data_IF_479619502055
#
_entry.id   IF_479619502055
#
_cell.length_a   1.000
_cell.length_b   1.000
_cell.length_c   1.000
_cell.angle_alpha   90.00
_cell.angle_beta   90.00
_cell.angle_gamma   90.00
#
_symmetry.space_group_name_H-M   'P 1'
#
loop_
_entity.id
_entity.type
_entity.pdbx_description
1 polymer ?
#
# COMPACT_ATOMS: atom_id res chain seq x y z
N UNK A 1 -28.63 -21.87 0.77
CA UNK A 1 -28.28 -23.45 0.10
C UNK A 1 -27.39 -23.51 -0.25
N UNK A 2 -26.22 -23.54 -0.26
CA UNK A 2 -26.00 -24.35 1.25
C UNK A 2 -24.43 -23.46 1.22
N UNK A 3 -23.49 -22.98 2.50
CA UNK A 3 -22.60 -23.00 3.17
C UNK A 3 -21.62 -24.22 3.39
N UNK A 4 -21.09 -24.65 1.95
CA UNK A 4 -19.76 -25.31 2.21
C UNK A 4 -19.35 -25.34 3.70
N UNK A 5 -19.40 -25.87 4.56
CA UNK A 5 -18.86 -26.03 5.96
C UNK A 5 -18.01 -26.97 5.41
N UNK A 6 -16.76 -26.56 5.55
CA UNK A 6 -15.52 -27.45 5.36
C UNK A 6 -14.16 -27.36 4.57
N UNK A 7 -14.23 -25.84 4.43
CA UNK A 7 -12.37 -25.55 4.36
C UNK A 7 -12.14 -24.60 5.19
N UNK A 8 -11.42 -25.17 6.23
CA UNK A 8 -10.61 -24.54 7.24
C UNK A 8 -10.10 -23.11 6.53
N UNK A 9 -10.29 -21.99 7.28
CA UNK A 9 -9.97 -21.17 7.00
C UNK A 9 -8.43 -20.66 6.81
N UNK A 10 -7.85 -19.98 5.56
CA UNK A 10 -6.77 -20.13 5.58
C UNK A 10 -5.37 -19.87 6.32
N UNK A 11 -4.66 -20.55 6.54
CA UNK A 11 -3.71 -20.22 7.47
C UNK A 11 -3.20 -18.49 7.03
N UNK A 12 -2.78 -17.74 8.35
CA UNK A 12 -2.10 -16.52 7.78
C UNK A 12 -0.44 -16.97 6.66
N UNK A 13 -0.18 -18.13 6.49
CA UNK A 13 0.90 -18.11 5.90
C UNK A 13 0.35 -18.26 4.55
N UNK A 14 -0.91 -18.77 4.09
CA UNK A 14 -1.90 -18.92 2.86
C UNK A 14 -2.21 -17.74 2.62
N UNK A 15 -2.82 -17.05 3.24
CA UNK A 15 -3.10 -15.36 3.02
C UNK A 15 -2.09 -14.71 2.90
N UNK A 16 -0.82 -14.92 2.81
CA UNK A 16 0.44 -14.39 2.56
C UNK A 16 0.91 -14.54 1.40
N UNK A 17 0.25 -15.91 0.60
CA UNK A 17 0.49 -16.23 -0.39
C UNK A 17 1.97 -17.11 -0.56
N UNK A 18 2.14 -18.08 0.51
CA UNK A 18 3.13 -19.22 0.76
C UNK A 18 2.52 -19.98 -0.31
N UNK A 19 1.33 -20.50 -0.87
CA UNK A 19 0.96 -21.23 -2.24
C UNK A 19 0.48 -20.08 -3.25
N UNK A 20 0.89 -19.44 -3.41
CA UNK A 20 0.43 -18.44 -4.36
C UNK A 20 -1.03 -17.78 -4.60
N UNK A 21 -1.97 -18.02 -3.27
CA UNK A 21 -3.25 -18.07 -3.06
C UNK A 21 -4.09 -18.94 -4.10
N UNK A 22 -3.21 -20.22 -4.19
CA UNK A 22 -4.33 -21.21 -5.18
C UNK A 22 -5.37 -21.61 -4.45
N UNK A 23 -6.31 -21.44 -4.93
CA UNK A 23 -7.95 -21.62 -4.81
C UNK A 23 -8.48 -20.46 -3.72
N UNK A 24 -7.57 -19.40 -4.00
CA UNK A 24 -8.45 -17.90 -2.78
C UNK A 24 -8.78 -16.88 -3.65
N UNK A 25 -8.57 -16.86 -4.77
CA UNK A 25 -9.21 -15.98 -5.77
C UNK A 25 -10.21 -16.22 -6.62
N UNK A 26 -10.79 -16.95 -7.02
CA UNK A 26 -11.99 -17.17 -7.75
C UNK A 26 -12.84 -18.66 -7.21
N UNK A 27 -14.07 -18.39 -6.43
CA UNK A 27 -14.17 -17.18 -5.89
C UNK A 27 -13.21 -16.82 -5.05
N UNK A 28 -13.40 -15.32 -4.61
CA UNK A 28 -12.71 -14.67 -3.80
C UNK A 28 -13.04 -15.06 -2.42
N UNK A 29 -12.15 -15.95 -1.43
CA UNK A 29 -12.23 -16.34 -0.61
C UNK A 29 -12.42 -15.13 0.66
N UNK A 30 -13.35 -15.60 1.59
CA UNK A 30 -13.49 -14.37 2.72
C UNK A 30 -12.73 -13.73 3.23
N UNK A 31 -11.48 -14.63 4.33
CA UNK A 31 -10.42 -14.40 5.05
C UNK A 31 -9.93 -13.50 3.94
N UNK A 32 -9.37 -13.55 2.58
CA UNK A 32 -8.43 -13.14 1.99
C UNK A 32 -9.17 -11.84 1.58
N UNK A 33 -10.51 -11.72 0.99
CA UNK A 33 -11.46 -10.08 1.36
C UNK A 33 -11.22 -9.41 2.30
N UNK A 34 -11.19 -9.90 3.58
CA UNK A 34 -11.31 -9.19 4.63
C UNK A 34 -9.67 -8.69 4.88
N UNK A 35 -8.64 -9.90 4.26
CA UNK A 35 -7.32 -9.04 4.56
C UNK A 35 -7.14 -8.24 3.30
N UNK A 36 -7.67 -8.28 2.25
CA UNK A 36 -7.04 -7.39 1.23
C UNK A 36 -7.71 -6.05 1.49
N UNK A 37 -9.12 -5.57 2.40
CA UNK A 37 -9.76 -4.89 2.88
C UNK A 37 -9.20 -3.94 3.95
N UNK A 38 -8.22 -4.62 4.82
CA UNK A 38 -7.44 -3.99 5.80
C UNK A 38 -6.20 -3.60 5.63
N UNK A 39 -5.49 -4.26 4.39
CA UNK A 39 -4.64 -3.88 3.81
C UNK A 39 -4.72 -2.59 2.99
N UNK A 40 -5.76 -2.42 2.31
CA UNK A 40 -6.12 -1.65 1.84
C UNK A 40 -6.35 -0.05 2.58
N UNK A 41 -7.39 -0.27 3.79
CA UNK A 41 -7.16 0.81 4.70
C UNK A 41 -5.77 1.24 5.10
N UNK A 42 -5.01 -0.08 5.57
CA UNK A 42 -3.61 0.74 5.57
C UNK A 42 -3.12 1.87 4.52
N UNK A 43 -3.20 1.34 3.65
CA UNK A 43 -2.92 2.39 2.17
C UNK A 43 -3.42 3.37 2.54
N UNK A 44 -4.62 3.53 2.62
CA UNK A 44 -5.16 4.48 2.61
C UNK A 44 -5.54 5.75 4.21
N UNK A 45 -4.68 5.44 4.88
CA UNK A 45 -4.16 6.00 5.81
C UNK A 45 -3.13 6.87 5.20
N UNK A 46 -2.24 6.59 4.09
CA UNK A 46 -1.46 7.63 3.86
C UNK A 46 -1.79 9.02 2.86
N UNK A 47 -2.94 8.58 2.29
CA UNK A 47 -3.50 9.56 1.87
C UNK A 47 -4.37 10.02 2.53
N UNK A 48 -5.17 10.64 3.29
CA UNK A 48 -5.79 10.32 4.51
C UNK A 48 -5.22 11.45 5.42
N UNK A 49 -3.79 11.27 5.49
CA UNK A 49 -3.24 12.09 6.50
C UNK A 49 -2.04 13.20 5.96
N UNK A 50 -1.88 13.13 4.39
CA UNK A 50 -0.91 13.80 3.54
C UNK A 50 -1.42 15.37 3.91
N UNK A 51 -0.45 16.02 3.86
CA UNK A 51 -1.06 17.63 3.51
C UNK A 51 -0.67 18.12 1.90
N UNK A 52 -1.40 18.18 1.00
CA UNK A 52 -1.30 18.60 0.03
C UNK A 52 -0.88 20.09 -0.72
N UNK A 53 -0.48 20.31 -1.72
CA UNK A 53 -0.44 21.50 -1.89
C UNK A 53 -1.53 22.31 -2.34
N UNK A 54 -2.26 21.75 -2.50
CA UNK A 54 -4.00 22.72 -2.27
C UNK A 54 -4.75 22.57 -0.68
N UNK A 55 -3.55 21.89 0.28
CA UNK A 55 -4.32 22.19 1.44
C UNK A 55 -3.19 23.48 2.28
N UNK A 56 -1.75 23.00 2.52
CA UNK A 56 -0.89 23.98 2.60
C UNK A 56 -0.06 24.32 1.93
N UNK A 57 0.38 25.33 1.23
CA UNK A 57 1.95 25.45 0.47
C UNK A 57 2.94 25.45 1.46
N UNK A 58 2.65 26.05 2.72
CA UNK A 58 3.53 25.56 3.62
C UNK A 58 4.03 24.49 4.19
N UNK A 59 3.29 23.68 4.28
CA UNK A 59 2.98 22.38 4.80
C UNK A 59 2.79 21.25 4.42
N UNK A 60 2.48 21.59 2.67
CA UNK A 60 2.75 20.35 1.62
C UNK A 60 3.67 19.52 1.89
N UNK A 61 3.66 18.43 1.51
CA UNK A 61 4.65 16.84 1.77
C UNK A 61 4.69 16.25 3.01
N UNK A 62 4.07 17.02 4.26
CA UNK A 62 4.28 16.26 5.26
C UNK A 62 3.01 15.56 5.78
N UNK A 63 3.14 14.72 6.91
CA UNK A 63 2.09 14.06 7.11
C UNK A 63 1.39 15.02 7.89
N UNK A 64 0.28 15.29 8.58
CA UNK A 64 -0.96 15.92 9.57
C UNK A 64 -0.60 15.68 10.79
N UNK A 65 0.11 14.62 11.36
CA UNK A 65 -0.41 13.86 12.33
C UNK A 65 0.85 13.37 12.89
N UNK A 66 1.13 13.05 14.17
CA UNK A 66 2.39 12.12 15.16
C UNK A 66 2.51 11.37 14.36
N UNK A 67 3.80 10.37 14.71
CA UNK A 67 2.93 8.32 14.55
C UNK A 67 2.58 7.58 15.62
N UNK A 68 2.45 8.56 16.91
CA UNK A 68 1.32 8.04 17.92
C UNK A 68 -0.10 8.16 17.54
N UNK A 69 -0.02 9.23 17.23
CA UNK A 69 -1.77 9.41 16.51
C UNK A 69 -2.39 9.37 14.98
N UNK A 70 -1.21 8.60 14.18
CA UNK A 70 -1.62 8.74 12.39
C UNK A 70 -2.93 7.83 12.68
N UNK A 71 -2.67 6.82 13.70
CA UNK A 71 -4.01 5.51 13.32
C UNK A 71 -5.34 5.90 13.20
N UNK A 72 -5.18 6.33 14.67
CA UNK A 72 -6.16 6.89 15.27
C UNK A 72 -7.15 8.41 14.13
N UNK A 73 -6.06 9.11 14.89
CA UNK A 73 -7.08 10.28 13.54
C UNK A 73 -7.12 9.90 12.33
N UNK A 74 -6.82 8.97 11.27
CA UNK A 74 -7.29 8.40 10.14
C UNK A 74 -8.37 7.74 10.73
N UNK A 75 -8.44 7.26 11.56
CA UNK A 75 -9.82 6.58 12.06
C UNK A 75 -9.59 5.02 11.64
N UNK A 76 -8.37 4.63 11.36
CA UNK A 76 -8.17 3.45 10.85
C UNK A 76 -8.83 2.40 12.03
N UNK A 77 -9.80 1.52 11.68
CA UNK A 77 -10.38 0.21 12.39
C UNK A 77 -9.29 -0.64 13.44
N UNK A 78 -7.90 -1.03 13.15
CA UNK A 78 -7.67 -1.80 13.72
C UNK A 78 -5.95 -0.80 14.36
N UNK A 79 -6.73 0.31 14.95
CA UNK A 79 -5.67 1.33 15.31
C UNK A 79 -5.08 1.47 16.62
N UNK A 80 -5.42 -0.05 17.49
CA UNK A 80 -5.49 -0.30 18.69
C UNK A 80 -4.32 -1.35 19.03
N UNK A 81 -4.39 -2.18 17.69
CA UNK A 81 -3.45 -3.13 17.53
C UNK A 81 -2.18 -2.85 17.13
N UNK A 82 -1.61 -1.71 16.35
CA UNK A 82 -0.62 -1.48 15.75
C UNK A 82 -0.08 -0.12 16.28
N UNK A 83 1.05 -0.25 16.23
CA UNK A 83 2.38 1.22 16.33
C UNK A 83 2.79 1.68 15.50
N UNK A 84 3.05 3.01 14.74
CA UNK A 84 3.14 3.45 13.75
C UNK A 84 5.02 3.78 14.39
N UNK A 85 6.02 3.38 14.26
CA UNK A 85 7.36 3.38 14.68
C UNK A 85 8.77 4.06 13.74
N UNK A 86 8.35 4.26 12.43
CA UNK A 86 9.05 5.64 11.30
C UNK A 86 8.20 6.17 10.59
N UNK A 87 8.67 7.09 10.27
CA UNK A 87 8.02 7.89 9.01
C UNK A 87 9.35 7.27 7.88
N UNK A 88 8.62 7.78 6.75
CA UNK A 88 9.73 7.15 5.65
C UNK A 88 9.97 8.31 4.60
N UNK A 89 10.66 8.83 5.25
CA UNK A 89 11.00 10.55 3.56
C UNK A 89 12.12 10.12 2.68
N UNK A 90 11.77 10.69 1.63
CA UNK A 90 12.20 11.23 0.40
C UNK A 90 12.40 11.99 -0.41
N UNK A 91 13.38 12.52 -0.67
CA UNK A 91 13.96 13.87 -0.65
C UNK A 91 13.24 14.79 -1.42
N UNK A 92 12.39 14.51 -2.63
CA UNK A 92 11.88 15.65 -3.13
C UNK A 92 10.15 15.80 -3.30
N UNK A 93 10.03 14.43 -2.25
CA UNK A 93 8.62 14.30 -2.26
C UNK A 93 8.19 14.28 -1.18
N UNK A 94 9.10 14.49 0.16
CA UNK A 94 8.53 14.40 1.59
C UNK A 94 8.10 13.14 2.55
N UNK A 95 7.20 13.65 2.81
CA UNK A 95 6.75 12.15 3.87
C UNK A 95 6.32 10.99 2.62
N UNK A 96 6.63 9.62 2.41
CA UNK A 96 6.18 8.77 1.27
C UNK A 96 5.80 7.69 2.03
N UNK A 97 5.69 7.89 3.01
CA UNK A 97 5.35 6.55 4.03
C UNK A 97 5.33 6.34 5.27
N UNK A 98 5.04 5.06 5.89
CA UNK A 98 5.21 4.92 7.46
C UNK A 98 5.11 3.55 7.40
N UNK A 99 6.35 2.81 8.81
CA UNK A 99 6.21 1.61 9.28
C UNK A 99 5.53 1.42 10.83
N UNK A 100 4.84 0.20 10.04
CA UNK A 100 4.10 0.18 11.51
C UNK A 100 4.03 -1.50 11.83
N UNK A 101 4.18 -1.65 13.44
CA UNK A 101 4.18 -2.94 14.27
C UNK A 101 3.03 -3.40 14.77
N UNK A 102 2.83 -4.58 14.77
CA UNK A 102 1.53 -5.24 15.93
C UNK A 102 2.27 -4.72 17.27
N UNK A 103 1.09 -4.67 18.04
CA UNK A 103 1.06 -4.26 19.78
C UNK A 103 1.84 -5.57 20.75
N UNK A 104 1.96 -6.19 21.71
CA UNK A 104 2.20 -7.56 22.06
C UNK A 104 0.65 -7.87 22.33
N UNK A 105 -0.30 -7.45 22.55
CA UNK A 105 -1.67 -8.35 22.93
C UNK A 105 -2.06 -8.66 21.16
N UNK A 106 -1.74 -7.91 20.20
CA UNK A 106 -2.41 -8.61 18.95
C UNK A 106 -1.34 -10.10 18.35
N UNK A 107 -0.43 -9.69 18.69
CA UNK A 107 0.41 -10.24 18.15
C UNK A 107 0.84 -12.18 18.51
N UNK A 108 0.50 -12.05 20.40
CA UNK A 108 0.27 -13.33 20.99
C UNK A 108 -1.40 -13.50 20.70
N UNK A 109 -2.14 -12.63 20.74
CA UNK A 109 -3.13 -13.46 19.95
C UNK A 109 -3.18 -14.36 18.67
N UNK A 110 -2.66 -13.48 17.73
CA UNK A 110 -2.97 -14.46 16.33
C UNK A 110 -1.11 -14.69 15.58
N UNK A 111 -0.29 -15.40 16.83
CA UNK A 111 0.66 -16.19 16.86
C UNK A 111 1.89 -14.94 16.13
N UNK A 112 1.50 -14.07 15.63
CA UNK A 112 2.05 -13.67 14.63
C UNK A 112 3.08 -12.11 14.77
N UNK A 113 4.20 -11.13 14.83
CA UNK A 113 4.91 -10.30 15.05
C UNK A 113 4.34 -9.52 13.53
N UNK A 114 3.66 -8.60 13.42
CA UNK A 114 3.23 -8.17 12.12
C UNK A 114 3.68 -7.15 12.02
N UNK A 115 5.12 -6.69 10.49
CA UNK A 115 5.96 -5.74 10.52
C UNK A 115 4.99 -4.99 9.18
N UNK A 116 4.21 -3.67 9.17
CA UNK A 116 3.88 -3.64 7.91
C UNK A 116 4.73 -2.24 7.33
N UNK A 117 4.96 -2.33 6.02
CA UNK A 117 5.97 -1.46 5.06
C UNK A 117 4.93 -0.72 4.65
N UNK A 118 4.36 0.45 4.75
CA UNK A 118 3.23 1.19 3.77
C UNK A 118 3.99 2.27 3.04
N UNK A 119 3.49 2.87 1.82
CA UNK A 119 4.11 3.50 0.97
C UNK A 119 3.35 4.30 0.32
N UNK A 120 3.39 6.00 0.27
CA UNK A 120 1.80 6.31 -0.21
C UNK A 120 2.12 6.50 -1.71
N UNK A 121 0.83 6.74 -2.32
CA UNK A 121 0.76 6.93 -3.62
C UNK A 121 0.26 8.39 -4.34
N UNK A 122 0.46 8.89 -5.45
CA UNK A 122 0.76 9.93 -5.86
C UNK A 122 -0.90 10.27 -5.75
N UNK A 123 -1.67 11.82 -5.55
CA UNK A 123 -2.91 12.23 -5.76
C UNK A 123 -3.09 12.27 -7.00
N UNK A 124 -2.37 12.82 -8.05
CA UNK A 124 -2.72 13.64 -9.39
C UNK A 124 -2.05 12.67 -10.05
N UNK A 125 -2.28 10.75 -10.68
CA UNK A 125 -1.99 9.93 -10.78
C UNK A 125 -1.28 10.43 -11.96
N UNK A 126 -2.26 11.25 -13.21
CA UNK A 126 -2.40 11.03 -14.65
C UNK A 126 -1.35 11.88 -15.09
N UNK A 127 -1.10 13.23 -14.38
CA UNK A 127 -0.06 14.18 -14.62
C UNK A 127 1.57 13.91 -14.14
N UNK A 128 1.49 12.70 -13.13
CA UNK A 128 2.76 12.25 -12.89
C UNK A 128 3.53 11.09 -13.89
N UNK A 129 2.89 10.13 -14.66
CA UNK A 129 3.27 9.38 -15.57
C UNK A 129 4.18 9.82 -16.87
N UNK A 130 3.55 11.26 -16.98
CA UNK A 130 4.36 11.76 -18.26
C UNK A 130 5.94 12.48 -17.66
N UNK A 131 5.82 12.70 -16.53
CA UNK A 131 7.00 13.38 -16.29
C UNK A 131 8.26 12.32 -15.25
N UNK A 132 8.20 11.28 -14.89
CA UNK A 132 9.15 10.78 -14.24
C UNK A 132 10.10 9.40 -15.17
N UNK A 133 10.99 9.89 -15.01
CA UNK A 133 12.03 8.37 -16.01
C UNK A 133 11.63 7.29 -16.19
N UNK A 134 11.48 6.49 -17.00
CA UNK A 134 10.74 5.19 -17.28
C UNK A 134 12.11 4.42 -17.38
N UNK A 135 13.31 5.05 -18.14
CA UNK A 135 14.47 4.23 -18.38
C UNK A 135 14.57 3.50 -17.19
N UNK A 136 15.28 2.11 -17.61
CA UNK A 136 15.79 1.13 -16.61
C UNK A 136 17.20 1.52 -16.26
N UNK A 137 16.98 1.08 -14.82
CA UNK A 137 18.47 1.37 -14.39
C UNK A 137 18.63 -0.38 -13.74
N UNK A 138 19.89 -0.63 -13.42
CA UNK A 138 20.43 -1.40 -12.22
C UNK A 138 20.07 -0.88 -11.49
N UNK A 139 19.59 -2.03 -10.28
CA UNK A 139 18.98 -2.36 -8.89
C UNK A 139 20.09 -2.36 -8.13
N UNK A 140 21.10 -3.05 -8.14
CA UNK A 140 22.43 -3.07 -8.12
C UNK A 140 23.35 -2.60 -9.10
N UNK A 141 24.81 -2.24 -8.42
CA UNK A 141 25.87 -1.63 -9.54
C UNK A 141 26.45 -2.78 -10.11
N UNK A 142 26.09 -3.73 -10.46
CA UNK A 142 26.65 -4.88 -11.44
C UNK A 142 26.38 -4.70 -13.07
N UNK A 143 27.26 -5.70 -13.61
CA UNK A 143 26.84 -5.22 -15.48
C UNK A 143 26.16 -6.43 -16.37
N UNK A 144 25.73 -6.30 -16.79
CA UNK A 144 24.73 -7.40 -17.71
C UNK A 144 23.88 -8.00 -17.38
N UNK A 145 22.91 -8.34 -17.78
CA UNK A 145 21.41 -9.54 -17.18
C UNK A 145 21.59 -9.37 -15.31
N UNK A 146 21.31 -8.02 -15.35
CA UNK A 146 20.80 -7.55 -13.93
C UNK A 146 19.68 -7.51 -13.51
N UNK A 147 18.87 -7.41 -12.51
CA UNK A 147 17.48 -6.93 -12.21
C UNK A 147 17.45 -5.69 -12.07
N UNK A 148 16.90 -5.39 -13.52
CA UNK A 148 16.51 -3.26 -13.38
C UNK A 148 15.02 -2.85 -12.84
N UNK A 149 15.14 -1.97 -12.85
CA UNK A 149 13.74 -0.90 -12.37
C UNK A 149 13.73 0.21 -12.49
N UNK A 150 12.30 0.75 -12.82
CA UNK A 150 12.52 2.07 -13.26
C UNK A 150 13.21 3.03 -12.51
N UNK A 151 13.87 3.81 -13.40
CA UNK A 151 14.73 4.81 -12.71
C UNK A 151 13.44 5.91 -11.64
N UNK A 152 12.61 5.97 -12.06
CA UNK A 152 11.73 7.14 -11.00
C UNK A 152 11.48 6.39 -10.13
N UNK A 153 10.96 5.11 -9.66
CA UNK A 153 10.93 4.84 -8.61
C UNK A 153 12.57 4.35 -7.72
N UNK A 154 13.07 4.08 -8.36
CA UNK A 154 14.50 4.00 -7.91
C UNK A 154 15.04 4.98 -6.91
N UNK A 155 14.32 6.20 -7.54
CA UNK A 155 15.37 7.35 -7.32
C UNK A 155 14.68 8.18 -5.96
N UNK A 156 12.86 8.09 -6.00
CA UNK A 156 12.39 8.31 -4.62
C UNK A 156 12.61 7.30 -3.60
N UNK A 157 13.23 5.93 -4.07
CA UNK A 157 13.32 5.49 -2.85
C UNK A 157 15.15 5.16 -2.46
N UNK A 158 15.97 5.83 -3.26
CA UNK A 158 17.50 5.78 -3.14
C UNK A 158 18.14 7.46 -3.13
N UNK A 159 17.87 7.76 -3.57
CA UNK A 159 18.66 9.17 -3.10
C UNK A 159 17.97 10.28 -2.05
N UNK A 160 19.11 10.66 -1.27
CA UNK A 160 19.24 11.09 0.18
C UNK A 160 18.44 12.62 -0.30
N UNK A 161 17.92 12.96 0.83
CA UNK A 161 17.16 14.30 1.25
C UNK A 161 18.68 15.26 1.51
N UNK A 162 18.12 16.08 0.60
CA UNK A 162 19.33 17.13 1.36
C UNK A 162 18.86 18.33 2.30
N UNK A 163 17.71 17.97 3.20
CA UNK A 163 16.88 19.20 3.48
C UNK A 163 16.54 18.71 5.11
N UNK A 164 16.32 17.21 4.99
CA UNK A 164 15.74 16.65 6.35
C UNK A 164 16.41 15.08 7.36
N UNK A 165 16.40 14.52 6.40
CA UNK A 165 17.20 13.09 6.47
C UNK A 165 18.93 12.99 5.43
N UNK A 166 20.04 12.76 6.68
CA UNK A 166 21.01 12.58 5.87
C UNK A 166 21.14 11.27 5.32
N UNK A 167 19.75 10.32 4.72
CA UNK A 167 19.56 8.91 4.79
C UNK A 167 18.44 8.91 3.67
N UNK A 168 18.39 8.35 2.59
CA UNK A 168 17.41 8.15 1.89
C UNK A 168 15.86 6.99 2.15
N UNK A 169 15.16 7.10 1.54
CA UNK A 169 13.89 6.36 2.30
C UNK A 169 14.62 5.03 2.35
N UNK A 170 15.36 4.48 1.23
CA UNK A 170 15.95 2.80 1.42
C UNK A 170 16.44 2.67 2.95
N UNK A 171 17.39 3.89 3.20
CA UNK A 171 18.24 3.79 4.39
C UNK A 171 17.66 3.71 5.46
N UNK A 172 16.46 4.67 5.64
CA UNK A 172 15.67 4.69 6.78
C UNK A 172 15.20 3.31 6.67
N UNK A 173 14.22 2.78 5.77
CA UNK A 173 13.76 1.46 5.83
C UNK A 173 14.60 0.60 6.17
N UNK A 174 15.52 0.36 5.71
CA UNK A 174 16.66 -1.09 6.18
C UNK A 174 16.77 -1.07 7.44
N UNK A 175 17.34 -0.03 8.02
CA UNK A 175 17.73 0.27 9.08
C UNK A 175 16.76 0.14 10.33
N UNK A 176 15.46 0.46 10.05
CA UNK A 176 14.48 0.28 10.62
C UNK A 176 13.73 -1.44 10.43
N UNK A 177 13.97 -1.68 9.52
CA UNK A 177 13.29 -3.44 9.60
C UNK A 177 14.55 -4.12 9.85
N UNK A 178 15.84 -4.07 10.41
CA UNK A 178 17.01 -4.45 11.08
C UNK A 178 16.61 -4.40 12.42
N UNK A 179 16.10 -3.36 12.90
CA UNK A 179 16.14 -3.00 14.15
C UNK A 179 15.02 -3.94 14.77
N UNK A 180 14.20 -3.80 13.65
CA UNK A 180 12.74 -4.55 14.65
C UNK A 180 13.20 -5.96 14.67
N UNK A 181 13.58 -6.78 13.51
CA UNK A 181 14.13 -7.87 12.91
C UNK A 181 14.46 -8.26 14.40
N UNK A 182 15.66 -7.86 14.76
CA UNK A 182 16.91 -7.86 16.23
C UNK A 182 16.05 -7.88 17.47
N UNK A 183 14.67 -7.17 17.15
CA UNK A 183 14.01 -6.66 18.49
C UNK A 183 12.96 -7.56 18.98
N UNK A 184 12.57 -8.51 17.94
CA UNK A 184 11.15 -9.42 18.28
C UNK A 184 11.77 -11.17 17.84
N UNK A 185 13.57 -10.97 17.48
CA UNK A 185 13.99 -12.66 16.77
C UNK A 185 13.27 -13.45 17.45
N UNK A 186 12.59 -13.51 18.29
CA UNK A 186 12.46 -14.89 19.40
C UNK A 186 10.82 -14.95 19.20
N UNK A 187 10.37 -14.14 18.81
CA UNK A 187 8.59 -14.28 18.14
C UNK A 187 8.56 -14.91 16.41
N UNK A 188 7.56 -15.27 15.85
CA UNK A 188 7.24 -15.49 14.51
C UNK A 188 7.26 -14.30 14.03
N UNK A 189 7.77 -13.75 12.93
CA UNK A 189 7.54 -12.34 12.18
C UNK A 189 6.74 -12.64 10.94
N UNK A 190 6.04 -11.46 10.31
CA UNK A 190 5.89 -11.46 9.11
C UNK A 190 6.03 -10.00 8.48
N UNK A 191 6.69 -9.82 7.29
CA UNK A 191 6.60 -8.69 6.81
C UNK A 191 5.55 -8.42 5.40
N UNK A 192 5.00 -7.11 5.68
CA UNK A 192 3.45 -7.02 4.60
C UNK A 192 4.38 -5.03 3.96
N UNK A 193 4.74 -5.50 2.66
CA UNK A 193 4.60 -4.09 2.29
C UNK A 193 3.89 -4.17 1.28
N UNK A 194 2.85 -2.53 1.62
CA UNK A 194 1.66 -1.72 1.30
C UNK A 194 1.51 -0.82 0.15
N UNK A 195 1.17 -0.39 -0.72
CA UNK A 195 0.85 0.58 -0.83
C UNK A 195 -0.17 0.64 -2.16
N UNK A 196 -0.59 1.69 -2.97
CA UNK A 196 -1.44 1.95 -3.74
C UNK A 196 -0.47 3.23 -4.80
N UNK A 197 -1.07 2.59 -6.37
CA UNK A 197 -0.44 3.42 -7.37
C UNK A 197 1.21 3.36 -7.04
N UNK A 198 1.80 4.39 -7.57
CA UNK A 198 3.17 4.65 -6.86
C UNK A 198 3.45 4.41 -5.69
N UNK A 199 2.90 4.11 -4.74
CA UNK A 199 3.15 2.97 -3.54
C UNK A 199 3.51 1.75 -3.53
N UNK A 200 2.43 1.30 -4.35
CA UNK A 200 2.58 -0.43 -4.95
C UNK A 200 3.94 -0.36 -5.51
N UNK A 201 4.35 0.46 -6.09
CA UNK A 201 5.87 0.18 -7.43
C UNK A 201 6.84 0.03 -6.27
N UNK A 202 6.81 1.51 -5.53
CA UNK A 202 7.86 1.11 -4.28
C UNK A 202 7.24 0.25 -3.22
N UNK A 203 6.66 -0.43 -2.66
CA UNK A 203 6.52 -1.58 -2.10
C UNK A 203 6.86 -2.47 -2.59
N UNK A 204 6.18 -2.90 -4.10
CA UNK A 204 7.26 -4.28 -4.53
C UNK A 204 9.09 -3.73 -4.56
N UNK A 205 9.42 -2.57 -4.70
CA UNK A 205 11.05 -2.34 -4.74
C UNK A 205 11.62 -2.34 -3.62
N UNK A 206 10.94 -2.36 -1.92
CA UNK A 206 11.58 -2.07 -1.07
C UNK A 206 11.35 -4.29 -0.54
N UNK A 207 10.19 -4.75 -0.71
CA UNK A 207 10.02 -5.86 -0.25
C UNK A 207 11.19 -6.80 -0.89
N UNK A 208 11.47 -6.63 -2.21
CA UNK A 208 12.43 -7.36 -2.97
C UNK A 208 13.96 -6.97 -2.18
N UNK A 209 14.47 -5.38 -1.82
CA UNK A 209 15.33 -4.93 -1.46
C UNK A 209 15.60 -5.45 0.53
N UNK A 210 14.66 -5.76 0.93
CA UNK A 210 13.94 -6.26 2.25
C UNK A 210 14.80 -7.69 2.01
N UNK A 211 14.08 -8.43 0.94
CA UNK A 211 14.79 -10.42 1.30
C UNK A 211 16.27 -10.27 0.73
N UNK A 212 16.62 -9.43 -0.43
CA UNK A 212 18.13 -9.43 -0.51
C UNK A 212 19.23 -8.72 0.05
N UNK A 213 18.40 -7.77 0.95
CA UNK A 213 19.47 -7.57 1.92
C UNK A 213 19.58 -8.35 3.35
N UNK A 214 18.61 -9.38 3.46
CA UNK A 214 18.95 -11.00 4.47
C UNK A 214 17.93 -10.49 6.00
N UNK A 215 17.35 -9.25 5.35
CA UNK A 215 16.28 -8.92 6.47
C UNK A 215 14.99 -9.58 6.88
N UNK A 216 15.08 -10.28 6.06
CA UNK A 216 13.35 -11.85 6.14
C UNK A 216 14.10 -12.90 6.95
N UNK A 217 14.64 -13.01 7.48
CA UNK A 217 15.61 -14.05 8.27
C UNK A 217 15.70 -14.13 9.59
N UNK A 218 15.81 -14.66 10.67
CA UNK A 218 16.10 -14.99 11.92
C UNK A 218 17.60 -15.83 12.29
N UNK A 219 18.66 -15.79 12.90
CA UNK A 219 19.42 -16.52 12.52
C UNK A 219 19.80 -16.68 11.16
N UNK A 220 20.56 -18.13 10.63
CA UNK A 220 20.73 -18.20 9.36
C UNK A 220 20.24 -19.23 8.78
N UNK A 221 19.17 -19.59 9.09
CA UNK A 221 18.36 -20.56 8.26
C UNK A 221 17.20 -20.60 8.36
N UNK A 222 16.29 -19.49 9.62
CA UNK A 222 15.16 -19.11 9.55
C UNK A 222 14.34 -17.99 9.01
N UNK A 223 13.97 -18.43 7.81
CA UNK A 223 13.10 -17.14 6.62
C UNK A 223 12.10 -17.16 7.10
N UNK A 224 11.39 -16.23 7.29
CA UNK A 224 9.89 -15.73 7.61
C UNK A 224 9.26 -14.99 6.16
N UNK A 225 8.10 -14.92 6.22
CA UNK A 225 7.20 -14.45 4.68
C UNK A 225 7.35 -12.44 4.71
N UNK A 226 7.73 -12.26 3.17
CA UNK A 226 7.31 -11.26 2.64
C UNK A 226 6.57 -11.12 2.04
N UNK A 227 5.49 -10.54 2.18
CA UNK A 227 4.41 -10.60 1.25
C UNK A 227 4.17 -8.74 0.61
N UNK A 228 4.05 -8.51 -0.61
CA UNK A 228 3.35 -7.27 -1.23
C UNK A 228 2.23 -7.43 -1.60
N UNK A 229 1.38 -6.92 -0.81
CA UNK A 229 -0.38 -6.53 -1.40
C UNK A 229 -0.49 -5.49 -1.94
N UNK A 230 -0.40 -4.87 -3.05
CA UNK A 230 -0.47 -3.70 -3.69
C UNK A 230 -1.95 -3.23 -4.64
N UNK A 231 -2.36 -2.13 -4.79
CA UNK A 231 -3.89 -1.82 -4.98
C UNK A 231 -3.13 -0.77 -6.47
N UNK A 232 -3.55 -1.19 -7.88
CA UNK A 232 -3.36 -0.33 -9.24
C UNK A 232 -1.85 -0.30 -9.47
N UNK A 233 -0.99 -1.58 -8.60
CA UNK A 233 0.41 -1.17 -8.89
C UNK A 233 1.05 -1.17 -10.68
N UNK A 234 1.70 0.37 -11.04
CA UNK A 234 2.43 0.37 -12.38
C UNK A 234 3.46 -0.92 -12.08
N UNK A 235 4.10 -1.34 -13.21
CA UNK A 235 5.64 -2.39 -13.51
C UNK A 235 6.48 -1.63 -12.49
N UNK A 236 7.13 -2.26 -12.33
CA UNK A 236 8.68 -1.83 -10.93
C UNK A 236 10.08 -2.42 -12.49
N UNK A 237 10.22 -3.48 -12.93
CA UNK A 237 11.22 -3.68 -13.70
C UNK A 237 11.05 -4.35 -14.70
N UNK A 238 12.19 -4.63 -14.95
CA UNK A 238 12.66 -5.49 -16.64
C UNK A 238 12.52 -7.29 -16.24
N UNK A 239 12.61 -8.33 -16.95
CA UNK A 239 12.47 -10.00 -16.66
C UNK A 239 13.61 -10.19 -15.82
N UNK A 240 14.51 -9.44 -15.93
CA UNK A 240 16.02 -10.44 -15.06
C UNK A 240 15.54 -10.02 -13.56
N UNK A 241 15.19 -8.49 -13.16
CA UNK A 241 13.98 -8.37 -12.42
C UNK A 241 13.07 -9.58 -11.48
N UNK A 242 12.05 -9.73 -12.82
CA UNK A 242 11.24 -10.85 -12.05
C UNK A 242 11.76 -12.27 -11.83
N UNK A 243 12.82 -12.74 -12.91
CA UNK A 243 13.31 -13.88 -12.83
C UNK A 243 14.08 -14.02 -10.93
N UNK A 244 14.65 -12.54 -10.81
CA UNK A 244 15.20 -12.64 -9.65
C UNK A 244 14.35 -12.97 -8.46
N UNK A 245 13.11 -12.27 -8.28
CA UNK A 245 11.88 -11.61 -7.60
C UNK A 245 11.39 -13.90 -7.04
N UNK A 246 11.31 -14.38 -8.18
CA UNK A 246 10.92 -15.44 -8.55
C UNK A 246 11.85 -16.54 -7.49
N UNK A 247 13.20 -16.55 -7.55
CA UNK A 247 14.41 -17.16 -7.36
C UNK A 247 14.38 -17.15 -5.38
N UNK A 248 13.20 -16.26 -5.11
CA UNK A 248 13.16 -15.58 -3.56
C UNK A 248 12.11 -16.60 -2.95
N UNK A 249 12.10 -17.39 -1.70
CA UNK A 249 11.28 -18.47 -1.64
C UNK A 249 10.07 -17.93 -0.74
N UNK A 250 10.33 -16.63 -0.18
CA UNK A 250 9.61 -16.43 1.18
C UNK A 250 9.20 -14.95 0.54
N UNK A 251 9.40 -14.67 -0.57
CA UNK A 251 8.54 -13.57 -1.14
C UNK A 251 7.72 -13.41 -1.97
N UNK A 252 6.71 -12.99 -1.67
CA UNK A 252 5.23 -13.07 -2.59
C UNK A 252 4.86 -11.77 -3.14
N UNK A 253 3.96 -11.45 -4.08
CA UNK A 253 3.52 -10.41 -4.67
C UNK A 253 1.62 -10.34 -4.90
N UNK A 254 0.68 -9.93 -4.59
CA UNK A 254 -0.53 -10.03 -5.27
C UNK A 254 -1.30 -8.72 -5.09
N UNK A 255 -1.09 -8.19 -6.91
CA UNK A 255 -1.57 -6.87 -6.99
C UNK A 255 -3.12 -6.99 -7.33
N UNK A 256 -4.09 -6.39 -6.59
CA UNK A 256 -5.67 -6.02 -7.45
C UNK A 256 -5.60 -5.06 -8.34
N UNK A 257 -5.93 -5.40 -9.27
CA UNK A 257 -6.06 -4.64 -10.58
C UNK A 257 -7.68 -4.45 -10.63
N UNK A 258 -8.15 -3.33 -11.17
CA UNK A 258 -9.43 -2.94 -11.77
C UNK A 258 -9.10 -3.00 -13.22
N UNK A 259 -10.47 -3.87 -13.82
CA UNK A 259 -10.15 -4.46 -15.34
C UNK A 259 -10.14 -3.20 -16.40
N UNK A 260 -10.25 -2.01 -15.85
CA UNK A 260 -10.48 -0.88 -16.36
C UNK A 260 -9.87 0.28 -16.29
N UNK A 261 -9.20 0.22 -15.24
CA UNK A 261 -7.77 1.03 -14.99
C UNK A 261 -6.55 0.07 -15.48
N UNK A 262 -6.36 1.13 -17.46
CA UNK A 262 -5.61 0.33 -17.80
C UNK A 262 -4.65 1.36 -17.67
N UNK A 263 -4.30 2.17 -17.62
CA UNK A 263 -3.43 3.93 -18.34
C UNK A 263 -2.10 3.07 -16.72
N UNK A 264 -2.46 3.41 -15.56
CA UNK A 264 -1.47 2.94 -14.88
C UNK A 264 -0.87 1.74 -14.70
N UNK A 265 -1.90 1.04 -13.98
CA UNK A 265 -0.46 -0.38 -13.92
C UNK A 265 -0.50 -1.00 -15.20
N UNK A 266 -0.81 -0.58 -16.07
CA UNK A 266 -0.08 -1.07 -17.64
C UNK A 266 0.91 -0.29 -17.79
N UNK A 267 1.65 1.29 -16.75
CA UNK A 267 2.56 2.22 -16.83
C UNK A 267 3.50 1.25 -15.90
N UNK A 268 5.11 1.40 -17.08
CA UNK A 268 5.43 1.70 -18.24
C UNK A 268 5.49 0.09 -19.14
N UNK A 269 5.08 0.32 -20.46
CA UNK A 269 4.41 -0.48 -21.13
C UNK A 269 5.73 -1.69 -21.44
N UNK A 270 4.94 -2.71 -22.03
CA UNK A 270 6.14 -4.10 -21.63
C UNK A 270 7.08 -4.21 -23.00
N UNK A 271 6.21 -3.23 -24.42
CA UNK A 271 7.48 -2.63 -25.20
C UNK A 271 8.66 -1.85 -24.94
N UNK A 272 8.51 -1.10 -23.50
CA UNK A 272 9.85 -0.59 -22.92
C UNK A 272 10.76 -1.18 -22.30
N UNK A 273 10.19 -2.70 -21.98
CA UNK A 273 11.21 -4.05 -21.38
C UNK A 273 10.87 -4.12 -20.12
N UNK A 274 9.22 -4.19 -19.61
CA UNK A 274 8.88 -4.17 -18.51
C UNK A 274 8.12 -5.21 -18.65
N UNK A 275 7.76 -5.32 -17.20
CA UNK A 275 6.81 -7.04 -17.23
C UNK A 275 6.40 -6.70 -15.79
N UNK A 276 4.90 -8.01 -15.46
CA UNK A 276 4.45 -7.69 -14.76
C UNK A 276 5.52 -9.12 -13.65
N UNK A 277 4.72 -8.82 -12.26
CA UNK A 277 5.21 -9.40 -11.56
C UNK A 277 3.63 -10.13 -10.22
N UNK A 278 4.41 -11.22 -9.82
CA UNK A 278 2.95 -11.47 -8.52
C UNK A 278 2.18 -11.81 -9.57
N UNK A 279 1.09 -12.51 -8.53
CA UNK A 279 -0.09 -12.99 -8.67
C UNK A 279 -1.20 -12.04 -9.16
N UNK A 280 -1.79 -11.85 -9.46
CA UNK A 280 -3.24 -10.46 -10.06
C UNK A 280 -4.67 -11.29 -9.67
N UNK A 281 -5.01 -10.08 -8.86
CA UNK A 281 -6.27 -10.53 -8.88
C UNK A 281 -7.11 -9.22 -9.60
N UNK A 282 -7.76 -9.40 -10.32
CA UNK A 282 -8.14 -8.73 -11.30
C UNK A 282 -9.99 -8.62 -11.04
N UNK A 283 -10.21 -7.38 -10.66
CA UNK A 283 -11.91 -7.15 -10.09
C UNK A 283 -12.18 -6.03 -11.43
N UNK A 284 -14.04 -6.26 -11.34
CA UNK A 284 -14.46 -4.82 -12.07
C UNK A 284 -15.50 -4.28 -11.38
N UNK A 285 -14.80 -3.02 -10.95
CA UNK A 285 -15.69 -1.74 -10.61
C UNK A 285 -17.31 -1.38 -11.38
N UNK A 286 -16.87 -1.97 -12.90
CA UNK A 286 -18.60 -1.40 -13.39
C UNK A 286 -19.49 -2.22 -13.27
N UNK A 287 -19.55 -3.51 -12.13
CA UNK A 287 -20.29 -4.60 -11.56
C UNK A 287 -21.07 -3.89 -10.39
N UNK A 288 -20.34 -2.91 -9.71
CA UNK A 288 -21.54 -2.24 -8.59
C UNK A 288 -22.40 -1.40 -9.20
N UNK A 289 -23.48 -1.72 -8.79
CA UNK A 289 -24.85 -0.42 -8.76
C UNK A 289 -24.71 0.62 -8.07
N UNK A 290 -23.87 1.34 -7.31
CA UNK A 290 -23.34 2.00 -6.69
C UNK A 290 -22.64 3.22 -7.16
N UNK A 291 -22.13 2.31 -8.07
CA UNK A 291 -20.70 3.41 -8.85
C UNK A 291 -21.61 4.17 -10.18
N UNK A 292 -21.10 5.10 -10.36
CA UNK A 292 -21.38 6.07 -11.70
C UNK A 292 -20.58 5.43 -12.48
N UNK A 293 -21.10 5.47 -13.83
CA UNK A 293 -20.35 4.92 -14.95
C UNK A 293 -19.22 5.72 -15.35
N UNK A 294 -18.74 6.55 -14.78
CA UNK A 294 -17.69 7.99 -15.00
C UNK A 294 -16.83 7.76 -13.69
N UNK A 295 -17.06 6.99 -13.10
CA UNK A 295 -15.93 6.77 -11.69
C UNK A 295 -14.90 6.90 -12.09
N UNK A 296 -13.77 7.39 -11.02
CA UNK A 296 -12.40 7.08 -11.58
C UNK A 296 -12.11 5.48 -10.82
N UNK A 297 -11.28 4.69 -11.68
CA UNK A 297 -11.58 3.10 -11.47
C UNK A 297 -9.90 3.25 -10.69
N UNK A 298 -9.25 4.30 -11.07
CA UNK A 298 -7.78 3.81 -10.16
C UNK A 298 -7.99 4.22 -8.73
N UNK A 299 -8.87 4.78 -8.42
CA UNK A 299 -8.97 5.95 -7.18
C UNK A 299 -9.21 4.07 -6.29
N UNK A 300 -8.42 4.11 -5.09
CA UNK A 300 -8.28 3.01 -3.63
C UNK A 300 -9.70 2.31 -3.54
N UNK A 301 -10.44 3.96 -3.04
CA UNK A 301 -11.86 3.47 -2.41
C UNK A 301 -12.53 2.51 -3.18
N UNK A 302 -12.20 2.97 -4.77
CA UNK A 302 -13.10 2.32 -5.69
C UNK A 302 -13.05 0.64 -5.61
N UNK A 303 -11.84 1.10 -5.54
CA UNK A 303 -10.92 -0.93 -5.84
C UNK A 303 -11.53 -1.22 -4.55
N UNK A 304 -11.31 -0.67 -3.29
CA UNK A 304 -12.04 -1.65 -2.30
C UNK A 304 -13.00 -1.88 -1.99
N UNK A 305 -14.41 -0.56 -2.07
CA UNK A 305 -15.65 -1.14 -2.62
C UNK A 305 -15.44 -2.13 -3.47
N UNK A 306 -14.83 -2.66 -4.56
CA UNK A 306 -15.21 -3.50 -5.30
C UNK A 306 -14.76 -4.70 -4.73
N UNK A 307 -13.95 -4.98 -4.34
CA UNK A 307 -13.43 -6.54 -3.74
C UNK A 307 -14.57 -6.68 -2.71
N UNK A 308 -14.68 -5.30 -2.00
CA UNK A 308 -15.40 -5.90 -0.94
C UNK A 308 -17.04 -7.06 -1.15
N UNK A 309 -17.45 -6.32 -2.84
CA UNK A 309 -18.66 -7.26 -3.25
C UNK A 309 -18.38 -7.85 -3.94
N UNK A 310 -17.13 -7.75 -4.64
CA UNK A 310 -16.60 -9.24 -5.88
C UNK A 310 -16.94 -10.12 -5.87
N UNK A 311 -17.43 -11.29 -6.62
CA UNK A 311 -18.16 -12.31 -6.63
C UNK A 311 -17.76 -13.45 -7.85
N UNK A 312 -16.63 -12.73 -8.79
CA UNK A 312 -15.87 -12.86 -9.71
C UNK A 312 -16.71 -12.60 -11.28
N UNK A 313 -15.74 -12.85 -12.29
CA UNK A 313 -16.27 -12.60 -13.79
C UNK A 313 -17.29 -12.78 -13.69
N UNK A 314 -18.08 -14.16 -13.51
CA UNK A 314 -18.88 -14.21 -13.75
C UNK A 314 -20.79 -14.32 -13.07
N UNK A 315 -19.81 -13.59 -11.59
CA UNK A 315 -20.61 -13.92 -10.65
C UNK A 315 -21.66 -12.24 -10.62
N UNK A 316 -22.74 -11.93 -10.01
CA UNK A 316 -23.15 -10.81 -9.65
C UNK A 316 -22.45 -9.74 -8.71
N UNK A 317 -22.68 -8.74 -8.45
CA UNK A 317 -22.09 -7.74 -7.04
C UNK A 317 -22.75 -8.04 -6.14
N UNK A 318 -21.89 -8.23 -4.99
CA UNK A 318 -22.79 -8.61 -3.87
C UNK A 318 -22.33 -7.69 -2.47
N UNK A 319 -22.95 -6.42 -2.58
CA UNK A 319 -22.60 -5.50 -1.14
C UNK A 319 -22.83 -6.29 0.08
N UNK A 320 -23.47 -7.26 0.21
CA UNK A 320 -23.82 -7.89 1.54
C UNK A 320 -22.66 -8.60 2.48
N UNK A 321 -21.81 -9.06 0.92
CA UNK A 321 -20.48 -10.19 1.49
C UNK A 321 -19.58 -9.25 2.58
N UNK A 322 -19.16 -8.37 2.69
CA UNK A 322 -18.99 -7.47 3.91
C UNK A 322 -18.91 -6.13 4.06
N UNK A 323 -19.84 -6.11 5.86
CA UNK A 323 -20.36 -4.58 5.72
C UNK A 323 -18.87 -3.60 5.82
N UNK A 324 -18.92 -2.80 4.85
CA UNK A 324 -18.14 -1.79 4.37
C UNK A 324 -19.16 -0.71 3.91
N UNK A 325 -19.11 0.90 4.67
CA UNK A 325 -19.24 1.98 4.36
C UNK A 325 -19.33 2.22 2.76
N UNK A 326 -20.72 2.61 2.12
CA UNK A 326 -20.13 2.46 1.07
C UNK A 326 -19.85 4.28 0.89
N UNK A 327 -20.37 5.35 1.81
CA UNK A 327 -19.45 6.45 2.63
C UNK A 327 -17.82 6.78 1.74
N UNK A 328 -17.12 5.71 2.16
CA UNK A 328 -15.75 5.64 1.86
C UNK A 328 -15.04 5.86 0.17
N UNK A 329 -16.25 5.56 -0.56
CA UNK A 329 -15.77 5.99 -1.91
C UNK A 329 -15.56 7.24 -1.89
N UNK A 330 -16.52 8.07 -1.58
CA UNK A 330 -16.65 9.40 -1.95
C UNK A 330 -15.11 10.49 -1.25
N UNK A 331 -14.73 9.46 -0.25
CA UNK A 331 -13.63 10.05 0.45
C UNK A 331 -12.80 11.54 -0.26
N UNK A 332 -12.31 11.16 -0.90
CA UNK A 332 -11.54 11.65 -2.18
C UNK A 332 -12.11 12.00 -3.65
N UNK A 333 -13.25 12.10 -3.45
CA UNK A 333 -14.12 12.12 -4.88
C UNK A 333 -15.32 12.25 -4.62
N UNK A 334 -16.53 11.51 -6.14
CA UNK A 334 -17.54 12.10 -6.23
C UNK A 334 -18.10 10.44 -6.86
N UNK A 335 -17.80 9.38 -6.49
CA UNK A 335 -18.12 8.17 -7.26
C UNK A 335 -18.93 7.32 -6.97
N UNK A 336 -19.85 7.57 -6.44
CA UNK A 336 -21.57 7.05 -5.83
C UNK A 336 -22.47 7.78 -6.82
N UNK A 337 -23.36 6.55 -7.33
CA UNK A 337 -24.72 7.48 -7.80
C UNK A 337 -26.07 7.68 -6.72
N UNK A 338 -25.79 8.02 -6.08
CA UNK A 338 -26.31 7.68 -4.59
C UNK A 338 -25.74 8.96 -3.86
N UNK A 339 -26.62 9.80 -3.29
CA UNK A 339 -26.40 11.15 -2.21
C UNK A 339 -25.11 12.05 -3.32
N UNK A 340 -25.31 12.87 -4.22
CA UNK A 340 -24.54 13.80 -4.73
C UNK A 340 -23.71 14.78 -3.81
N UNK A 341 -24.16 14.84 -3.21
CA UNK A 341 -24.12 15.85 -1.98
C UNK A 341 -22.70 15.45 -0.99
N UNK A 342 -22.90 14.37 -1.00
CA UNK A 342 -21.49 14.48 -0.41
C UNK A 342 -19.87 13.94 -0.84
N UNK A 343 -19.73 14.22 -1.51
CA UNK A 343 -18.70 14.43 -2.36
C UNK A 343 -17.06 14.65 -1.60
N UNK A 344 -16.42 14.01 -1.62
CA UNK A 344 -14.66 14.45 -1.33
C UNK A 344 -15.04 15.41 0.18
N UNK A 345 -15.65 14.56 1.22
CA UNK A 345 -15.95 14.86 2.07
C UNK A 345 -14.56 14.89 3.27
N UNK A 346 -13.75 14.06 3.37
CA UNK A 346 -12.71 13.96 3.43
C UNK A 346 -11.95 15.62 3.49
N UNK A 347 -11.76 16.08 4.65
CA UNK A 347 -10.88 17.65 5.07
C UNK A 347 -11.28 17.32 6.18
N UNK A 348 -9.65 18.03 6.72
CA UNK A 348 -9.48 19.16 7.93
C UNK A 348 -10.34 19.66 8.28
N UNK A 349 -10.19 19.67 9.79
CA UNK A 349 -11.74 20.87 10.38
C UNK A 349 -11.24 22.04 10.15
N UNK A 350 -12.24 22.99 9.49
CA UNK A 350 -11.55 24.03 8.85
C UNK A 350 -10.47 24.63 7.85
N UNK A 351 -10.29 23.44 7.35
CA UNK A 351 -9.07 23.80 5.96
C UNK A 351 -8.01 23.76 6.94
N UNK A 352 -7.38 23.59 8.12
CA UNK A 352 -6.82 23.47 8.63
C UNK A 352 -6.13 24.61 9.29
N UNK A 353 -7.01 25.36 9.57
CA UNK A 353 -6.98 26.66 10.03
C UNK A 353 -7.24 26.45 11.53
N UNK A 354 -6.36 26.89 12.85
CA UNK A 354 -7.02 26.70 14.31
C UNK A 354 -6.63 28.15 14.69
N UNK A 355 -7.49 28.41 15.91
CA UNK A 355 -7.43 29.67 16.48
C UNK A 355 -6.46 29.74 17.86
N UNK A 356 -5.70 30.26 17.93
CA UNK A 356 -4.93 30.45 18.75
C UNK A 356 -5.38 31.16 20.20
N UNK A 357 -4.45 30.68 21.32
CA UNK A 357 -5.15 31.65 22.58
C UNK A 357 -5.09 33.08 22.62
N UNK A 358 -4.18 33.98 21.61
CA UNK A 358 -4.60 35.05 21.70
C UNK A 358 -5.86 35.47 20.66
N UNK A 359 -6.32 34.64 20.16
CA UNK A 359 -7.91 34.80 19.50
C UNK A 359 -7.98 35.08 17.74
N UNK A 360 -6.70 34.79 17.59
CA UNK A 360 -6.41 35.15 16.14
C UNK A 360 -6.23 33.52 15.40
N UNK A 361 -5.95 33.90 14.05
CA UNK A 361 -6.44 32.39 13.50
C UNK A 361 -5.20 32.00 12.40
N UNK A 362 -4.14 30.97 12.22
CA UNK A 362 -3.12 30.84 11.88
C UNK A 362 -3.23 29.38 11.54
N UNK A 363 -2.74 28.93 10.16
CA UNK A 363 -2.49 27.23 9.05
C UNK A 363 -1.64 26.45 10.81
N UNK A 364 -2.51 25.53 10.99
CA UNK A 364 -1.96 23.74 11.95
C UNK A 364 -1.14 23.49 10.83
N UNK A 365 0.41 23.75 11.93
CA UNK A 365 1.23 22.69 11.39
C UNK A 365 1.28 21.55 11.60
N UNK A 366 1.98 20.66 10.71
CA UNK A 366 2.29 19.12 11.03
C UNK A 366 2.40 18.84 12.53
N UNK A 367 2.02 18.05 12.97
CA UNK A 367 1.99 17.29 14.52
C UNK A 367 3.77 16.77 14.35
N UNK A 368 4.08 16.94 15.39
CA UNK A 368 5.82 16.53 15.74
C UNK A 368 5.72 14.52 16.02
#
# INVERSE_FOLDING_TARGET
MGHNADSENPSWAELLGSNHWAGLLDPLDYSLRCLLLKFGDVCQVTTDSYITALDSKKYSGNCSYSMDRLLDQTFFTYAADYHVVQYLIANSQGWMGYVAVSNSAHADGSGVREIYVVWRGTEGTKEWCDDIPKTLVPFDDSTSDVPMVMKGWFEIYTVVADVQTKESAREQLLAKIKELVEQYKDESLSIVCLGHSLGGALAILSAYDIVRSGLSKIGEKEEFPVCTMVFGSPRAGNQAFSDSWAKLPNLRALRVLNKDDLDIPNFPPTSDGYVDIGTVLTVDSRKSPCLKTNHDRHNLQVNLHTVAGWTGENGDFDCTIVKRSLALVNKHGGYLSINPALQSWWAEKNKRMVRGEDGLWSELPPES
#
